data_IF_381354803099
#
_entry.id   IF_381354803099
#
_cell.length_a   1.000
_cell.length_b   1.000
_cell.length_c   1.000
_cell.angle_alpha   90.00
_cell.angle_beta   90.00
_cell.angle_gamma   90.00
#
_symmetry.space_group_name_H-M   'P 1'
#
loop_
_entity.id
_entity.type
_entity.pdbx_description
1 polymer ?
#
# COMPACT_ATOMS: atom_id res chain seq x y z
N UNK A 1 1.62 19.83 1.24
CA UNK A 1 1.04 18.92 1.66
C UNK A 1 0.76 18.72 3.33
N UNK A 2 -0.51 19.03 3.80
CA UNK A 2 -0.78 18.75 5.07
C UNK A 2 -0.70 17.37 6.00
N UNK A 3 -0.62 17.25 6.77
CA UNK A 3 -0.40 16.24 7.65
C UNK A 3 -1.77 15.76 7.75
N UNK A 4 -2.94 16.46 7.35
CA UNK A 4 -4.49 15.95 7.34
C UNK A 4 -4.21 15.15 5.95
N UNK A 5 -3.68 15.38 4.99
CA UNK A 5 -4.13 14.37 3.66
C UNK A 5 -3.65 13.33 3.83
N UNK A 6 -2.40 13.12 4.63
CA UNK A 6 -1.15 11.91 4.48
C UNK A 6 -2.02 10.87 5.87
N UNK A 7 -2.83 11.13 6.46
CA UNK A 7 -3.75 10.21 7.23
C UNK A 7 -5.12 10.37 6.72
N UNK A 8 -5.63 11.20 5.64
CA UNK A 8 -6.71 10.32 4.75
C UNK A 8 -6.16 9.25 4.12
N UNK A 9 -5.24 9.52 3.26
CA UNK A 9 -4.85 8.56 2.45
C UNK A 9 -3.94 6.93 3.08
N UNK A 10 -3.37 7.36 4.40
CA UNK A 10 -3.39 6.20 4.92
C UNK A 10 -4.37 5.43 5.65
N UNK A 11 -5.57 5.91 5.81
CA UNK A 11 -6.91 5.20 6.27
C UNK A 11 -7.44 4.98 5.18
N UNK A 12 -7.36 5.29 3.77
CA UNK A 12 -7.70 5.10 2.42
C UNK A 12 -7.20 3.87 2.19
N UNK A 13 -5.67 3.84 2.57
CA UNK A 13 -4.96 2.57 1.90
C UNK A 13 -5.14 1.70 2.94
N UNK A 14 -5.77 1.40 4.42
CA UNK A 14 -5.77 0.36 5.01
C UNK A 14 -7.30 0.06 5.14
N UNK A 15 -7.91 0.87 4.47
CA UNK A 15 -9.26 0.45 3.83
C UNK A 15 -9.38 -0.68 2.45
N UNK A 16 -8.61 0.06 1.77
CA UNK A 16 -8.16 -0.59 0.31
C UNK A 16 -8.03 -2.24 0.72
N UNK A 17 -6.78 -2.38 1.60
CA UNK A 17 -6.36 -3.33 1.93
C UNK A 17 -6.98 -4.25 2.80
N UNK A 18 -8.18 -3.63 3.61
CA UNK A 18 -8.97 -4.55 4.02
C UNK A 18 -10.23 -5.11 3.22
N UNK A 19 -10.12 -4.56 1.97
CA UNK A 19 -11.16 -4.73 1.17
C UNK A 19 -10.49 -5.87 0.05
N UNK A 20 -9.59 -5.71 0.31
CA UNK A 20 -8.81 -6.84 -0.84
C UNK A 20 -8.12 -7.74 -0.18
N UNK A 21 -9.10 -8.26 1.00
CA UNK A 21 -8.79 -9.43 2.00
C UNK A 21 -8.98 -10.81 1.31
N UNK A 22 -8.24 -11.83 1.41
CA UNK A 22 -8.26 -12.90 0.59
C UNK A 22 -9.59 -14.13 1.49
N UNK A 23 -10.29 -13.27 1.71
CA UNK A 23 -11.94 -13.48 2.53
C UNK A 23 -12.83 -12.81 1.56
N UNK A 24 -12.70 -11.94 1.22
CA UNK A 24 -13.47 -11.08 0.44
C UNK A 24 -13.34 -11.26 -1.07
N UNK A 25 -12.22 -11.23 -1.76
CA UNK A 25 -11.89 -11.92 -2.97
C UNK A 25 -12.51 -13.48 -3.15
N UNK A 26 -12.47 -14.51 -2.03
CA UNK A 26 -12.96 -15.96 -2.14
C UNK A 26 -14.44 -16.06 -2.06
N UNK A 27 -15.11 -14.62 -1.22
CA UNK A 27 -16.42 -14.59 -1.11
C UNK A 27 -16.92 -14.23 -2.36
N UNK A 28 -15.80 -12.86 -3.62
CA UNK A 28 -16.61 -12.51 -4.41
C UNK A 28 -16.98 -14.02 -5.41
N UNK A 29 -15.69 -14.51 -5.67
CA UNK A 29 -15.25 -15.04 -6.70
C UNK A 29 -16.49 -16.27 -6.31
N UNK A 30 -16.52 -16.93 -5.20
CA UNK A 30 -17.76 -17.80 -4.54
C UNK A 30 -19.02 -17.44 -5.27
N UNK A 31 -19.62 -16.05 -5.42
CA UNK A 31 -20.14 -16.06 -5.56
C UNK A 31 -20.59 -16.02 -7.37
N UNK A 32 -19.91 -15.07 -8.16
CA UNK A 32 -19.70 -15.57 -9.36
C UNK A 32 -19.95 -16.97 -9.92
N UNK A 33 -19.36 -18.30 -9.05
CA UNK A 33 -19.85 -19.60 -9.47
C UNK A 33 -20.91 -19.58 -9.50
N UNK A 34 -21.79 -19.21 -8.05
CA UNK A 34 -22.79 -19.55 -7.76
C UNK A 34 -23.97 -18.79 -8.87
N UNK A 35 -23.58 -17.83 -9.53
CA UNK A 35 -24.03 -17.10 -10.51
C UNK A 35 -23.94 -18.02 -11.95
N UNK A 36 -23.29 -19.12 -12.25
CA UNK A 36 -22.54 -19.66 -13.08
C UNK A 36 -21.67 -19.04 -14.17
N UNK A 37 -21.08 -17.97 -13.43
CA UNK A 37 -20.37 -17.22 -14.60
C UNK A 37 -18.84 -17.65 -14.25
N UNK A 38 -18.33 -18.61 -13.76
CA UNK A 38 -17.08 -18.88 -13.21
C UNK A 38 -17.14 -20.22 -13.17
N UNK A 39 -16.11 -21.81 -13.30
CA UNK A 39 -16.22 -22.69 -12.79
C UNK A 39 -15.13 -22.35 -11.45
N UNK A 40 -15.56 -23.37 -10.49
CA UNK A 40 -15.04 -23.38 -8.99
C UNK A 40 -13.35 -23.29 -9.14
N UNK A 41 -13.31 -24.02 -9.98
CA UNK A 41 -11.47 -24.01 -10.74
C UNK A 41 -11.12 -23.17 -10.93
N UNK A 42 -12.16 -21.80 -11.77
CA UNK A 42 -11.26 -20.58 -12.12
C UNK A 42 -11.51 -19.62 -10.91
N UNK A 43 -12.78 -20.33 -10.57
CA UNK A 43 -12.13 -19.14 -9.24
C UNK A 43 -11.31 -19.54 -8.10
N UNK A 44 -10.82 -20.37 -7.86
CA UNK A 44 -9.82 -20.73 -6.99
C UNK A 44 -8.35 -20.10 -7.73
N UNK A 45 -8.62 -20.02 -9.19
CA UNK A 45 -6.89 -19.01 -9.85
C UNK A 45 -7.32 -17.97 -10.11
N UNK A 46 -8.30 -17.72 -9.84
CA UNK A 46 -8.86 -16.12 -10.05
C UNK A 46 -7.80 -15.61 -8.41
N UNK A 47 -8.32 -16.17 -7.10
CA UNK A 47 -7.87 -15.40 -5.89
C UNK A 47 -6.77 -15.79 -5.60
N UNK A 48 -6.08 -16.94 -6.22
CA UNK A 48 -4.71 -17.06 -6.08
C UNK A 48 -3.73 -16.21 -7.18
N UNK A 49 -4.37 -15.84 -8.46
CA UNK A 49 -3.48 -15.20 -9.36
C UNK A 49 -3.61 -13.57 -8.55
N UNK A 50 -4.70 -13.14 -8.11
CA UNK A 50 -4.54 -11.90 -7.04
C UNK A 50 -3.46 -11.50 -5.89
N UNK A 51 -3.74 -12.74 -5.08
CA UNK A 51 -2.54 -13.16 -3.94
C UNK A 51 -1.66 -12.92 -4.54
N UNK A 52 -0.79 -13.51 -5.61
CA UNK A 52 0.55 -13.57 -6.31
C UNK A 52 0.50 -12.36 -6.83
N UNK A 53 -0.26 -11.80 -7.30
CA UNK A 53 0.53 -10.53 -7.78
C UNK A 53 0.44 -9.14 -6.60
N UNK A 54 -0.42 -9.31 -5.58
CA UNK A 54 -0.49 -8.51 -4.81
C UNK A 54 0.60 -8.61 -3.80
N UNK A 55 1.54 -10.21 -3.84
CA UNK A 55 2.60 -10.08 -2.73
C UNK A 55 4.27 -9.37 -4.09
N UNK A 56 3.73 -9.27 -5.51
CA UNK A 56 4.53 -8.91 -5.90
C UNK A 56 4.86 -7.53 -6.06
N UNK A 57 3.32 -7.24 -6.21
CA UNK A 57 3.59 -5.01 -5.86
C UNK A 57 3.62 -4.72 -4.73
N UNK A 58 3.57 -5.43 -3.46
CA UNK A 58 3.75 -5.41 -2.44
C UNK A 58 5.44 -5.07 -1.77
N UNK A 59 6.22 -6.31 -2.59
CA UNK A 59 7.29 -5.96 -2.70
C UNK A 59 8.15 -4.54 -3.39
N UNK A 60 7.10 -4.09 -4.42
CA UNK A 60 7.57 -3.20 -5.18
C UNK A 60 7.09 -1.45 -4.14
N UNK A 61 6.10 -1.90 -3.78
CA UNK A 61 5.76 -0.83 -3.23
C UNK A 61 6.42 0.07 -2.03
N UNK A 62 6.88 -1.57 -1.36
CA UNK A 62 7.85 -1.34 -0.11
C UNK A 62 9.15 -0.56 -0.48
N UNK A 63 9.88 -0.70 -1.42
CA UNK A 63 10.93 -0.77 -2.19
C UNK A 63 10.85 0.80 -2.56
N UNK A 64 9.74 1.29 -3.40
CA UNK A 64 9.31 2.50 -3.40
C UNK A 64 9.33 3.41 -2.14
N UNK A 65 8.44 3.03 -1.37
CA UNK A 65 7.96 3.54 0.02
C UNK A 65 9.74 3.70 0.83
N UNK A 66 10.29 2.99 1.14
CA UNK A 66 11.65 2.79 1.21
C UNK A 66 12.61 4.02 1.14
N UNK A 67 12.52 3.48 -0.42
CA UNK A 67 13.29 4.87 -0.96
C UNK A 67 12.62 6.50 -0.95
N UNK A 68 11.66 6.58 -1.19
CA UNK A 68 10.81 7.89 -0.80
C UNK A 68 11.27 8.26 0.70
N UNK A 69 10.71 7.36 1.76
CA UNK A 69 11.48 8.13 3.53
C UNK A 69 12.84 8.55 3.53
N UNK A 70 13.25 7.38 2.85
CA UNK A 70 14.84 7.77 3.20
C UNK A 70 15.58 9.21 2.37
N UNK A 71 14.75 9.42 1.06
CA UNK A 71 14.99 10.74 0.55
C UNK A 71 14.59 11.54 1.40
N UNK A 72 13.08 11.82 2.03
CA UNK A 72 12.59 12.51 2.80
C UNK A 72 13.83 12.77 4.26
N UNK A 73 14.00 11.53 4.81
CA UNK A 73 14.92 11.77 5.59
C UNK A 73 16.38 12.27 5.24
N UNK A 74 16.86 12.14 4.64
CA UNK A 74 18.26 12.89 4.10
C UNK A 74 17.35 14.37 3.79
N UNK A 75 16.77 14.66 3.32
CA UNK A 75 16.55 15.82 3.18
C UNK A 75 16.10 16.82 4.10
N UNK A 76 15.38 16.40 5.01
CA UNK A 76 14.99 16.52 6.37
C UNK A 76 16.12 16.83 7.70
N UNK A 77 16.87 15.51 7.60
CA UNK A 77 18.10 15.70 8.51
C UNK A 77 19.24 16.60 7.50
N UNK A 78 19.02 17.12 6.47
CA UNK A 78 20.19 17.93 6.06
C UNK A 78 19.44 19.22 6.11
N UNK A 79 18.11 19.74 6.13
CA UNK A 79 17.62 20.40 6.74
C UNK A 79 17.51 20.98 7.88
N UNK A 80 17.79 19.76 9.06
CA UNK A 80 17.76 20.37 10.04
C UNK A 80 19.07 20.39 10.76
N UNK A 81 20.51 19.56 9.98
CA UNK A 81 21.51 20.64 10.04
C UNK A 81 21.81 21.80 10.02
N UNK A 82 21.29 22.02 8.56
CA UNK A 82 21.16 23.68 8.57
C UNK A 82 20.53 24.48 9.25
N UNK A 83 19.29 24.52 9.30
CA UNK A 83 18.39 25.26 10.47
C UNK A 83 19.43 25.35 12.17
N UNK A 84 19.86 24.40 12.49
CA UNK A 84 21.10 23.93 13.54
C UNK A 84 21.90 25.37 13.75
N UNK A 85 22.97 25.04 12.60
CA UNK A 85 23.88 25.96 12.51
C UNK A 85 23.58 27.81 12.40
N UNK A 86 22.74 27.56 11.49
CA UNK A 86 22.39 29.07 11.21
C UNK A 86 21.95 29.94 12.94
N UNK A 87 21.30 28.53 13.81
CA UNK A 87 20.67 29.48 15.13
C UNK A 87 22.17 29.41 16.00
N UNK A 88 23.14 28.48 15.88
CA UNK A 88 24.45 29.01 16.62
C UNK A 88 24.93 30.21 16.13
N UNK A 89 24.87 30.42 15.32
CA UNK A 89 25.73 31.58 14.31
C UNK A 89 24.97 33.08 14.96
N UNK A 90 24.58 33.32 15.76
CA UNK A 90 22.92 34.23 16.09
C UNK A 90 23.58 34.47 17.79
#
# INVERSE_FOLDING_TARGET
>A
MTVVDLVKKSLAFSLGCAALSAEKLKQFADEMVAKGEMSSEEARRFVDDISKRADEEMKSVQSWIHEQVSKVLQTAGAAEAVRVDELEHR
#
